data_IF_795920624716
#
_entry.id   IF_795920624716
#
_cell.length_a   1.000
_cell.length_b   1.000
_cell.length_c   1.000
_cell.angle_alpha   90.00
_cell.angle_beta   90.00
_cell.angle_gamma   90.00
#
_symmetry.space_group_name_H-M   'P 1'
#
loop_
_entity.id
_entity.type
_entity.pdbx_description
1 polymer ?
#
# COMPACT_ATOMS: atom_id res chain seq x y z
N UNK A 1 6.28 15.92 5.29
CA UNK A 1 7.88 15.16 4.92
C UNK A 1 7.31 14.92 3.20
N UNK A 2 8.82 14.75 2.71
CA UNK A 2 8.74 15.01 1.09
C UNK A 2 8.02 13.49 0.45
N UNK A 3 7.46 14.03 -0.43
CA UNK A 3 6.96 12.54 -0.81
C UNK A 3 7.72 11.67 -1.82
N UNK A 4 7.72 10.68 -1.16
CA UNK A 4 9.32 9.90 -1.61
C UNK A 4 9.69 8.84 -3.13
N UNK A 5 7.93 8.55 -3.13
CA UNK A 5 7.71 7.32 -4.56
C UNK A 5 8.47 8.03 -6.21
N UNK A 6 8.32 7.59 -6.78
CA UNK A 6 8.92 7.36 -8.28
C UNK A 6 7.65 7.91 -8.96
N UNK A 7 6.25 7.37 -8.68
CA UNK A 7 4.94 7.36 -9.13
C UNK A 7 4.42 8.49 -8.93
N UNK A 8 3.57 9.14 -9.49
CA UNK A 8 3.16 10.64 -8.90
C UNK A 8 2.31 10.64 -7.71
N UNK A 9 2.13 11.58 -6.86
CA UNK A 9 1.59 11.99 -5.81
C UNK A 9 -0.04 11.65 -6.48
N UNK A 10 -0.66 11.68 -7.10
CA UNK A 10 -1.94 11.54 -7.71
C UNK A 10 -2.21 10.24 -8.34
N UNK A 11 -1.07 8.92 -7.41
CA UNK A 11 -1.27 7.73 -8.79
C UNK A 11 -2.71 7.26 -8.35
N UNK A 12 -3.64 6.68 -8.75
CA UNK A 12 -4.43 6.28 -8.44
C UNK A 12 -3.95 5.18 -7.53
N UNK A 13 -4.41 4.39 -6.18
CA UNK A 13 -4.11 3.45 -4.92
C UNK A 13 -4.85 2.98 -4.83
N UNK A 14 -5.49 1.38 -4.30
CA UNK A 14 -6.35 0.68 -3.89
C UNK A 14 -5.79 0.70 -2.26
N UNK A 15 -6.97 0.85 -1.75
CA UNK A 15 -6.98 0.99 0.04
C UNK A 15 -8.27 0.16 0.69
N UNK A 16 -8.19 -1.19 1.33
CA UNK A 16 -9.38 -1.34 2.05
C UNK A 16 -9.51 -0.39 2.98
N UNK A 17 -11.06 -0.40 2.86
CA UNK A 17 -12.03 0.18 3.97
C UNK A 17 -11.53 0.06 5.48
N UNK A 18 -10.71 -1.02 6.26
CA UNK A 18 -10.29 -1.31 7.65
C UNK A 18 -9.25 -0.62 7.98
N UNK A 19 -8.51 0.51 6.73
CA UNK A 19 -7.05 1.26 7.16
C UNK A 19 -7.88 2.49 7.34
N UNK A 20 -9.00 2.68 6.21
CA UNK A 20 -9.72 4.55 6.26
C UNK A 20 -10.25 4.27 7.35
N UNK A 21 -11.16 3.37 7.88
CA UNK A 21 -12.32 3.57 9.06
C UNK A 21 -12.28 2.82 10.16
N UNK A 22 -11.41 1.96 10.35
CA UNK A 22 -11.02 1.23 11.24
C UNK A 22 -9.93 1.15 12.01
N UNK A 23 -8.96 2.18 11.27
CA UNK A 23 -7.24 2.72 11.71
C UNK A 23 -6.66 1.10 11.65
N UNK A 24 -6.74 0.19 11.19
CA UNK A 24 -6.14 -0.56 10.71
C UNK A 24 -4.88 -0.47 10.18
N UNK A 25 -3.77 -1.34 10.56
CA UNK A 25 -2.57 -0.97 10.18
C UNK A 25 -2.56 -1.22 8.76
N UNK A 26 -1.59 -0.57 7.44
CA UNK A 26 -0.83 -1.27 6.45
C UNK A 26 0.16 -2.67 6.53
N UNK A 27 -0.57 -4.11 6.19
CA UNK A 27 0.71 -5.14 6.47
C UNK A 27 0.91 -5.75 5.17
N UNK A 28 -0.01 -5.38 4.20
CA UNK A 28 0.64 -5.76 2.80
C UNK A 28 0.18 -4.88 1.48
N UNK A 29 1.19 -5.32 0.74
CA UNK A 29 1.34 -4.24 -0.03
C UNK A 29 1.56 -4.62 -1.65
N UNK A 30 0.95 -4.30 -2.85
CA UNK A 30 1.33 -5.04 -3.89
C UNK A 30 1.37 -3.91 -5.02
N UNK A 31 2.35 -3.98 -5.66
CA UNK A 31 2.38 -3.03 -6.88
C UNK A 31 2.40 -3.62 -8.36
N UNK A 32 1.30 -3.67 -8.68
CA UNK A 32 0.83 -4.54 -10.16
C UNK A 32 1.46 -4.70 -11.34
N UNK A 33 1.76 -5.57 -12.15
CA UNK A 33 2.79 -5.28 -13.17
C UNK A 33 1.54 -4.87 -14.26
N UNK A 34 0.74 -5.18 -14.15
CA UNK A 34 -0.25 -4.50 -15.36
C UNK A 34 -0.64 -3.24 -15.83
N UNK A 35 -0.93 -2.67 -14.48
CA UNK A 35 -1.23 -1.44 -14.72
C UNK A 35 -0.63 -0.17 -13.80
N UNK A 36 0.54 -0.66 -13.19
CA UNK A 36 1.42 0.02 -12.14
C UNK A 36 0.88 0.55 -10.91
N UNK A 37 -0.52 0.11 -10.97
CA UNK A 37 -1.43 0.64 -9.48
C UNK A 37 -0.82 0.09 -8.18
N UNK A 38 -1.08 0.51 -7.01
CA UNK A 38 -0.28 0.39 -5.52
C UNK A 38 -1.93 -0.14 -5.11
N UNK A 39 -1.18 -0.96 -4.40
CA UNK A 39 -2.64 -1.44 -3.35
C UNK A 39 -2.25 -1.87 -2.16
N UNK A 40 -2.99 -1.69 -0.59
CA UNK A 40 -2.52 -1.45 0.26
C UNK A 40 -3.64 -2.21 1.09
N UNK A 41 -3.11 -3.25 1.83
CA UNK A 41 -4.17 -3.95 2.57
C UNK A 41 -3.96 -3.78 4.03
N UNK A 42 -4.90 -4.38 4.86
CA UNK A 42 -4.78 -4.59 6.71
C UNK A 42 -4.38 -6.07 7.04
N UNK A 43 -3.93 -6.91 5.67
CA UNK A 43 -3.70 -8.36 5.75
C UNK A 43 -4.99 -8.82 6.40
N UNK A 44 -5.88 -8.69 6.48
CA UNK A 44 -7.14 -9.54 6.82
C UNK A 44 -7.98 -10.01 5.85
N UNK A 45 -8.89 -10.37 5.95
CA UNK A 45 -9.82 -10.86 4.94
C UNK A 45 -10.61 -9.91 4.00
N UNK A 46 -10.98 -9.66 2.91
CA UNK A 46 -11.45 -8.50 2.53
C UNK A 46 -12.80 -9.17 1.84
N UNK A 47 -13.90 -8.33 2.26
CA UNK A 47 -15.08 -8.62 0.91
C UNK A 47 -14.56 -7.84 -0.20
N UNK A 48 -15.57 -8.18 -1.44
CA UNK A 48 -15.14 -7.47 -2.77
C UNK A 48 -15.47 -5.79 -2.63
N UNK A 49 -16.88 -5.49 -1.71
CA UNK A 49 -16.91 -4.11 -1.59
C UNK A 49 -16.05 -3.43 -0.70
N UNK A 50 -14.90 -3.45 0.39
CA UNK A 50 -14.23 -3.40 1.10
C UNK A 50 -13.09 -2.46 -0.05
N UNK A 51 -13.41 -2.32 -1.08
CA UNK A 51 -11.69 -1.51 -1.77
C UNK A 51 -12.30 -0.15 -1.86
N UNK A 52 -11.47 0.57 -1.73
CA UNK A 52 -11.93 2.17 -1.86
C UNK A 52 -10.17 2.79 -2.42
N UNK A 53 -10.62 4.13 -3.46
CA UNK A 53 -9.76 4.44 -4.46
C UNK A 53 -9.32 5.77 -3.47
N UNK A 54 -7.67 6.35 -3.58
CA UNK A 54 -7.08 7.19 -2.72
C UNK A 54 -5.85 7.31 -3.60
N UNK A 55 -5.17 8.44 -3.61
CA UNK A 55 -4.23 9.21 -3.96
C UNK A 55 -2.90 8.12 -3.04
N UNK A 56 -2.01 7.61 -3.81
CA UNK A 56 -0.84 7.53 -3.42
C UNK A 56 -0.24 8.55 -2.38
N UNK A 57 -0.11 9.84 -2.64
CA UNK A 57 0.37 10.74 -1.77
C UNK A 57 -1.11 10.63 -0.21
N UNK A 58 -2.26 10.33 -0.36
CA UNK A 58 -2.82 10.48 0.57
C UNK A 58 -2.83 9.07 1.86
N UNK A 59 -1.90 7.95 1.01
CA UNK A 59 -1.46 6.43 1.97
C UNK A 59 -0.43 6.78 2.27
N UNK A 60 0.48 7.72 1.39
CA UNK A 60 1.69 8.07 2.65
C UNK A 60 1.64 9.66 3.62
N UNK A 61 1.14 10.18 3.35
CA UNK A 61 0.14 11.12 4.33
C UNK A 61 -0.40 10.27 5.63
N UNK A 62 -0.86 9.02 5.24
CA UNK A 62 -1.81 8.55 6.59
C UNK A 62 -0.45 7.61 7.47
N UNK A 63 0.26 7.11 6.73
CA UNK A 63 1.48 6.40 7.10
C UNK A 63 2.66 6.41 6.39
N UNK A 64 4.02 6.83 6.69
CA UNK A 64 4.97 7.31 6.32
C UNK A 64 5.76 5.88 6.16
N UNK A 65 5.49 5.30 6.65
CA UNK A 65 6.54 3.75 6.74
C UNK A 65 6.59 2.88 5.33
N UNK A 66 5.52 3.40 4.38
CA UNK A 66 5.44 2.39 3.33
C UNK A 66 6.48 3.13 2.52
N UNK A 67 7.32 4.56 2.92
CA UNK A 67 8.57 4.80 1.97
C UNK A 67 9.22 4.17 2.16
N UNK A 68 9.66 2.75 2.70
CA UNK A 68 10.75 2.38 2.63
C UNK A 68 10.27 1.23 1.23
N UNK A 69 9.24 1.05 1.49
CA UNK A 69 8.37 0.17 -0.35
C UNK A 69 9.17 1.41 -1.62
N UNK A 70 9.36 2.33 -1.91
CA UNK A 70 8.88 3.28 -2.89
C UNK A 70 9.71 3.30 -4.34
N UNK A 71 10.76 2.08 -3.96
CA UNK A 71 11.57 1.61 -4.85
C UNK A 71 11.66 0.17 -5.27
N UNK A 72 10.19 -0.31 -4.63
CA UNK A 72 9.84 -1.32 -5.10
C UNK A 72 9.34 -1.66 -6.53
N UNK A 73 9.05 -2.57 -7.99
CA UNK A 73 8.98 -2.29 -8.94
C UNK A 73 7.81 -3.05 -9.29
N UNK A 74 7.14 -2.57 -10.46
CA UNK A 74 6.00 -3.75 -10.48
C UNK A 74 5.87 -5.09 -10.51
N UNK A 75 4.84 -5.95 -10.48
CA UNK A 75 5.14 -6.81 -10.13
C UNK A 75 5.58 -7.76 -8.80
N UNK A 76 5.45 -6.97 -7.88
CA UNK A 76 5.88 -7.14 -6.68
C UNK A 76 4.89 -6.92 -5.45
N UNK A 77 5.01 -7.85 -4.33
CA UNK A 77 4.07 -7.22 -2.92
C UNK A 77 5.05 -7.29 -1.64
N UNK A 78 4.66 -7.12 -0.84
CA UNK A 78 5.66 -6.71 0.22
C UNK A 78 4.23 -6.93 1.55
N UNK A 79 5.06 -8.10 2.42
CA UNK A 79 4.30 -8.26 3.47
C UNK A 79 5.19 -8.07 5.04
N UNK A 80 4.51 -7.49 5.90
CA UNK A 80 4.91 -7.32 7.21
C UNK A 80 4.10 -8.01 8.37
N UNK A 81 4.23 -8.44 8.81
CA UNK A 81 3.69 -9.34 10.05
C UNK A 81 3.02 -8.40 11.12
N UNK A 82 3.96 -7.51 11.72
CA UNK A 82 2.88 -6.53 12.04
C UNK A 82 3.93 -5.18 11.74
N UNK A 83 3.47 -3.87 12.41
CA UNK A 83 3.39 -2.77 12.36
C UNK A 83 5.55 -2.45 12.37
N UNK A 84 5.68 -2.98 13.45
CA UNK A 84 7.30 -3.00 13.97
C UNK A 84 8.53 -4.30 13.19
N UNK A 85 7.74 -5.33 11.93
CA UNK A 85 8.16 -5.72 11.68
C UNK A 85 9.24 -5.43 9.92
N UNK A 86 10.02 -5.83 9.86
CA UNK A 86 10.64 -5.73 8.44
C UNK A 86 9.71 -5.89 6.93
N UNK A 87 9.59 -5.13 6.08
CA UNK A 87 8.31 -5.62 4.55
C UNK A 87 9.71 -6.81 4.61
N UNK A 88 8.86 -7.68 4.10
CA UNK A 88 9.47 -8.74 3.08
C UNK A 88 8.53 -8.80 1.49
N UNK A 89 9.71 -8.51 1.13
CA UNK A 89 9.49 -8.31 -0.59
C UNK A 89 9.11 -9.36 -1.44
N UNK A 90 8.16 -9.69 -2.10
CA UNK A 90 8.53 -10.96 -3.07
C UNK A 90 8.14 -10.50 -4.53
N UNK A 91 8.37 -11.44 -5.73
CA UNK A 91 7.64 -11.34 -6.88
C UNK A 91 6.33 -11.88 -6.90
N UNK A 92 5.47 -11.22 -7.51
CA UNK A 92 4.66 -12.13 -7.73
C UNK A 92 4.01 -13.60 -8.46
#
# INVERSE_FOLDING_TARGET
>A
MEFPFYASPDTATIVCCHILECQAPILCVSHDEDDGMWQFLCGGTHETDEEKLVSLKWVFDLDNSVSTLKDMPCGYYAEEKTQDDDWIIRKR
#
